data_IF_561151246296
#
_entry.id   IF_561151246296
#
_cell.length_a   1.000
_cell.length_b   1.000
_cell.length_c   1.000
_cell.angle_alpha   90.00
_cell.angle_beta   90.00
_cell.angle_gamma   90.00
#
_symmetry.space_group_name_H-M   'P 1'
#
loop_
_entity.id
_entity.type
_entity.pdbx_description
1 polymer ?
#
# COMPACT_ATOMS: atom_id res chain seq x y z
N UNK A 1 -6.41 -12.78 -10.99
CA UNK A 1 -5.33 -12.52 -11.62
C UNK A 1 -4.21 -13.58 -11.37
N UNK A 2 -3.21 -13.05 -12.36
CA UNK A 2 -1.94 -13.68 -12.28
C UNK A 2 -0.73 -13.38 -11.82
N UNK A 3 0.14 -14.14 -11.19
CA UNK A 3 0.95 -13.68 -9.94
C UNK A 3 2.00 -14.01 -10.78
N UNK A 4 2.75 -12.64 -10.86
CA UNK A 4 4.36 -12.86 -11.79
C UNK A 4 5.33 -13.42 -11.15
N UNK A 5 5.66 -12.70 -9.90
CA UNK A 5 6.79 -13.14 -8.87
C UNK A 5 5.97 -12.41 -7.20
N UNK A 6 6.75 -13.03 -6.43
CA UNK A 6 6.59 -13.07 -4.87
C UNK A 6 7.69 -12.11 -5.06
N UNK A 7 7.46 -10.58 -3.88
CA UNK A 7 8.22 -9.37 -3.32
C UNK A 7 7.84 -9.43 -2.27
N UNK A 8 9.21 -9.99 -1.40
CA UNK A 8 8.92 -10.09 -0.37
C UNK A 8 9.15 -8.61 0.51
N UNK A 9 8.32 -7.90 1.24
CA UNK A 9 8.25 -6.54 1.72
C UNK A 9 8.46 -7.16 3.13
N UNK A 10 8.45 -5.64 3.61
CA UNK A 10 8.82 -5.29 5.66
C UNK A 10 7.55 -5.79 6.06
N UNK A 11 6.52 -5.65 5.30
CA UNK A 11 5.40 -5.82 5.84
C UNK A 11 4.59 -7.49 5.71
N UNK A 12 5.19 -8.37 4.94
CA UNK A 12 4.61 -9.39 4.51
C UNK A 12 4.60 -9.95 2.92
N UNK A 13 4.05 -10.52 2.30
CA UNK A 13 4.03 -11.26 1.07
C UNK A 13 3.52 -10.28 0.22
N UNK A 14 3.65 -9.72 -0.74
CA UNK A 14 3.59 -8.97 -1.71
C UNK A 14 4.13 -9.33 -3.10
N UNK A 15 3.13 -9.79 -3.84
CA UNK A 15 2.96 -10.49 -5.43
C UNK A 15 2.85 -9.54 -6.53
N UNK A 16 3.96 -9.58 -6.83
CA UNK A 16 3.79 -8.68 -8.42
C UNK A 16 2.40 -9.32 -9.56
N UNK A 17 1.57 -8.86 -10.04
CA UNK A 17 0.83 -9.82 -10.78
C UNK A 17 0.20 -8.61 -12.07
N UNK A 18 -0.71 -9.02 -12.88
CA UNK A 18 -1.46 -8.98 -14.22
C UNK A 18 -2.90 -9.25 -13.99
N UNK A 19 -3.72 -9.18 -15.10
CA UNK A 19 -4.55 -9.13 -15.49
C UNK A 19 -4.54 -10.90 -16.54
N UNK A 20 -5.07 -12.08 -16.09
CA UNK A 20 -4.75 -13.28 -16.71
C UNK A 20 -5.77 -12.99 -18.00
N UNK A 21 -6.61 -11.99 -18.47
CA UNK A 21 -7.09 -12.21 -19.58
C UNK A 21 -6.37 -11.10 -20.39
N UNK A 22 -5.70 -10.35 -19.89
CA UNK A 22 -5.05 -9.59 -20.33
C UNK A 22 -3.41 -10.20 -21.02
N UNK A 23 -3.03 -10.97 -20.61
CA UNK A 23 -1.59 -12.37 -20.60
C UNK A 23 -2.09 -13.00 -21.62
N UNK A 24 -2.90 -13.54 -21.35
CA UNK A 24 -3.23 -14.51 -22.35
C UNK A 24 -3.40 -13.82 -23.74
N UNK A 25 -4.23 -12.44 -23.96
CA UNK A 25 -4.34 -11.74 -25.26
C UNK A 25 -3.16 -11.29 -25.77
N UNK A 26 -2.18 -11.29 -25.02
CA UNK A 26 -0.84 -10.79 -25.56
C UNK A 26 0.17 -11.92 -25.76
N UNK A 27 -0.43 -12.99 -25.89
CA UNK A 27 0.23 -13.79 -26.54
C UNK A 27 1.40 -14.78 -24.90
N UNK A 28 1.01 -14.63 -24.36
CA UNK A 28 1.96 -14.94 -22.44
C UNK A 28 2.64 -14.17 -22.61
N UNK A 29 3.01 -13.05 -23.21
CA UNK A 29 3.99 -11.82 -23.12
C UNK A 29 3.51 -11.07 -21.56
N UNK A 30 4.36 -10.90 -20.93
CA UNK A 30 3.65 -9.71 -20.06
C UNK A 30 4.59 -8.34 -19.85
N UNK A 31 4.53 -7.87 -21.44
CA UNK A 31 5.53 -6.74 -22.01
C UNK A 31 4.26 -5.97 -21.96
N UNK A 32 4.44 -4.50 -21.92
CA UNK A 32 3.09 -3.49 -21.74
C UNK A 32 2.08 -3.58 -21.11
N UNK A 33 1.87 -4.94 -19.91
CA UNK A 33 0.60 -5.34 -19.10
C UNK A 33 0.51 -4.32 -18.16
N UNK A 34 -0.95 -3.50 -17.71
CA UNK A 34 -0.60 -3.08 -16.15
C UNK A 34 -0.43 -3.85 -15.15
N UNK A 35 0.64 -3.53 -14.26
CA UNK A 35 0.63 -4.47 -13.32
C UNK A 35 0.52 -3.77 -12.26
N UNK A 36 0.00 -4.93 -11.16
CA UNK A 36 -0.57 -4.70 -9.89
C UNK A 36 0.39 -5.20 -8.60
N UNK A 37 0.14 -4.68 -7.35
CA UNK A 37 0.62 -5.11 -6.69
C UNK A 37 -0.21 -5.64 -5.36
N UNK A 38 -0.41 -7.04 -5.03
CA UNK A 38 -0.91 -7.80 -4.15
C UNK A 38 -0.59 -7.84 -3.19
N UNK A 39 -1.03 -7.26 -1.68
CA UNK A 39 -0.56 -7.33 -0.60
C UNK A 39 -1.24 -8.35 0.11
N UNK A 40 -0.85 -9.41 0.33
CA UNK A 40 -1.74 -10.58 1.31
C UNK A 40 -1.90 -10.31 2.19
N UNK A 41 -3.00 -10.46 3.36
CA UNK A 41 -3.78 -9.85 4.32
C UNK A 41 -3.89 -11.06 5.04
N UNK A 42 -2.51 -11.25 6.53
CA UNK A 42 -2.40 -12.15 7.46
C UNK A 42 -3.26 -12.27 8.02
N UNK A 43 -4.22 -13.41 8.29
CA UNK A 43 -4.87 -13.91 9.12
C UNK A 43 -4.55 -14.55 10.72
N UNK A 44 -3.63 -13.64 11.33
CA UNK A 44 -2.83 -13.83 12.55
C UNK A 44 -3.84 -15.01 13.62
N UNK A 45 -4.67 -14.52 13.51
CA UNK A 45 -5.56 -15.61 14.57
C UNK A 45 -6.91 -15.95 13.82
N UNK A 46 -6.91 -17.17 13.28
CA UNK A 46 -8.63 -17.45 12.92
C UNK A 46 -9.43 -17.63 13.93
N UNK A 47 -9.88 -17.17 15.09
CA UNK A 47 -10.82 -17.36 16.51
C UNK A 47 -11.39 -15.49 16.22
N UNK A 48 -9.95 -14.57 15.41
CA UNK A 48 -10.61 -13.25 15.76
C UNK A 48 -11.54 -13.00 14.46
N UNK A 49 -11.30 -13.58 13.39
CA UNK A 49 -11.91 -13.11 11.98
C UNK A 49 -11.01 -12.35 11.42
N UNK A 50 -11.30 -11.16 10.43
CA UNK A 50 -10.77 -10.91 9.54
C UNK A 50 -9.84 -9.19 10.41
N UNK A 51 -8.59 -8.99 9.94
CA UNK A 51 -7.51 -8.26 10.90
C UNK A 51 -8.49 -6.82 11.00
N UNK A 52 -8.28 -6.04 12.36
CA UNK A 52 -8.81 -4.67 12.01
C UNK A 52 -7.88 -3.71 11.67
N UNK A 53 -7.07 -4.03 11.23
CA UNK A 53 -5.40 -3.06 10.83
C UNK A 53 -5.72 -3.31 9.39
N UNK A 54 -6.24 -4.52 8.67
CA UNK A 54 -6.14 -4.23 7.17
C UNK A 54 -7.65 -3.86 6.88
N UNK A 55 -8.56 -4.27 7.80
CA UNK A 55 -9.69 -3.13 7.58
C UNK A 55 -10.23 -1.73 7.83
N UNK A 56 -9.01 -1.41 8.62
CA UNK A 56 -9.28 -0.01 8.85
C UNK A 56 -7.96 0.67 7.68
N UNK A 57 -6.95 -0.11 6.81
CA UNK A 57 -6.40 0.52 5.82
C UNK A 57 -7.42 0.42 4.38
N UNK A 58 -8.57 -0.54 4.22
CA UNK A 58 -9.05 -0.16 3.44
C UNK A 58 -10.34 1.04 3.34
N UNK A 59 -10.76 0.96 4.73
CA UNK A 59 -11.57 2.22 5.08
C UNK A 59 -11.01 3.59 4.73
N UNK A 60 -9.66 3.69 5.01
CA UNK A 60 -8.86 4.48 4.72
C UNK A 60 -8.70 5.17 3.59
N UNK A 61 -7.93 3.96 2.40
CA UNK A 61 -7.53 4.00 1.18
C UNK A 61 -8.62 4.36 0.22
N UNK A 62 -10.14 4.30 0.92
CA UNK A 62 -11.09 4.22 0.04
C UNK A 62 -11.69 5.88 -0.12
N UNK A 63 -11.61 6.77 0.97
CA UNK A 63 -11.73 7.70 0.92
C UNK A 63 -10.33 8.80 0.53
N UNK A 64 -8.83 8.23 0.35
CA UNK A 64 -7.79 8.91 -0.20
C UNK A 64 -7.63 8.87 -1.44
N UNK A 65 -7.89 9.85 -2.17
CA UNK A 65 -7.49 9.47 -3.83
C UNK A 65 -6.47 11.12 -4.18
N UNK A 66 -5.10 10.32 -4.01
CA UNK A 66 -4.68 11.64 -4.56
C UNK A 66 -3.15 11.11 -5.19
N UNK A 67 -2.81 11.69 -6.23
CA UNK A 67 -1.31 11.61 -7.00
C UNK A 67 -0.53 10.58 -6.29
N UNK A 68 -0.03 11.31 -4.75
CA UNK A 68 0.99 10.81 -4.07
C UNK A 68 0.41 10.21 -2.64
N UNK A 69 -1.13 9.23 -3.31
CA UNK A 69 -0.93 8.15 -2.14
C UNK A 69 -1.30 7.24 -3.29
N UNK A 70 -0.60 6.01 -2.22
CA UNK A 70 -1.21 4.57 -3.27
C UNK A 70 -2.80 4.34 -3.20
N UNK A 71 -3.01 3.91 -4.22
CA UNK A 71 -4.26 3.91 -5.01
C UNK A 71 -4.66 2.37 -4.61
N UNK A 72 -5.73 1.94 -4.03
CA UNK A 72 -6.29 0.18 -3.27
C UNK A 72 -7.37 0.18 -4.62
N UNK A 73 -7.23 -0.42 -5.25
CA UNK A 73 -7.80 -0.52 -6.65
C UNK A 73 -9.03 -1.53 -6.69
N UNK A 74 -8.78 -2.85 -5.95
CA UNK A 74 -9.46 -3.95 -5.09
C UNK A 74 -9.24 -4.67 -4.76
N UNK A 75 -10.68 -5.35 -3.90
CA UNK A 75 -9.77 -6.48 -2.67
C UNK A 75 -10.11 -7.74 -3.70
N UNK A 76 -9.08 -8.62 -3.33
CA UNK A 76 -9.88 -10.31 -4.06
C UNK A 76 -9.65 -11.33 -2.80
N UNK A 77 -10.02 -12.58 -3.02
CA UNK A 77 -10.05 -13.74 -2.39
C UNK A 77 -9.49 -14.92 -3.58
N UNK A 78 -8.73 -16.00 -3.07
CA UNK A 78 -8.36 -17.29 -3.60
C UNK A 78 -9.25 -18.17 -3.71
N UNK A 79 -10.56 -17.91 -2.82
CA UNK A 79 -11.70 -18.69 -2.90
C UNK A 79 -12.79 -17.99 -3.98
N UNK A 80 -13.52 -19.25 -4.55
CA UNK A 80 -14.38 -18.55 -5.16
C UNK A 80 -16.31 -18.50 -4.40
N UNK A 81 -16.17 -18.95 -3.50
CA UNK A 81 -17.09 -19.07 -2.44
C UNK A 81 -17.31 -19.16 -0.53
N UNK A 82 -17.77 -18.70 -0.63
CA UNK A 82 -18.28 -18.63 1.38
C UNK A 82 -17.60 -20.09 1.77
N UNK A 83 -17.75 -21.64 0.85
CA UNK A 83 -18.13 -22.50 1.91
C UNK A 83 -16.33 -23.33 1.80
N UNK A 84 -16.12 -22.63 0.61
CA UNK A 84 -14.48 -23.50 0.20
C UNK A 84 -13.61 -22.27 1.01
N UNK A 85 -14.17 -21.28 1.12
CA UNK A 85 -13.20 -19.85 2.08
C UNK A 85 -12.95 -20.85 3.66
N UNK A 86 -14.71 -21.01 4.30
CA UNK A 86 -14.51 -21.80 5.61
C UNK A 86 -13.39 -23.14 5.86
N UNK A 87 -13.69 -24.14 4.53
CA UNK A 87 -12.67 -25.45 4.84
C UNK A 87 -11.32 -25.36 4.40
N UNK A 88 -11.29 -24.23 3.62
CA UNK A 88 -9.58 -24.32 2.63
C UNK A 88 -8.62 -23.17 3.30
N UNK A 89 -9.53 -22.38 4.56
CA UNK A 89 -8.38 -21.59 4.86
C UNK A 89 -7.75 -20.33 3.76
N UNK A 90 -8.90 -19.37 3.11
CA UNK A 90 -8.97 -18.81 1.77
C UNK A 90 -7.80 -17.63 2.45
N UNK A 91 -7.05 -16.62 1.82
CA UNK A 91 -6.32 -15.68 1.64
C UNK A 91 -7.58 -14.35 0.93
N UNK A 92 -7.36 -13.03 1.60
CA UNK A 92 -7.28 -12.18 0.70
C UNK A 92 -6.37 -11.20 0.34
N UNK A 93 -6.21 -10.62 -0.42
CA UNK A 93 -5.11 -9.84 -1.04
C UNK A 93 -5.84 -8.57 -1.82
N UNK A 94 -5.08 -7.16 -1.08
CA UNK A 94 -5.44 -5.79 -1.50
C UNK A 94 -4.61 -5.95 -2.33
N UNK A 95 -5.06 -5.55 -3.29
CA UNK A 95 -4.60 -4.93 -4.95
C UNK A 95 -4.25 -3.55 -5.36
N UNK A 96 -3.35 -3.22 -4.86
CA UNK A 96 -3.38 -2.04 -5.39
C UNK A 96 -1.94 -1.70 -7.23
N UNK A 97 -1.82 -0.71 -7.33
CA UNK A 97 -1.19 -0.09 -8.50
C UNK A 97 0.43 -0.24 -8.05
N UNK A 98 1.00 -0.83 -9.13
CA UNK A 98 2.08 -1.29 -9.14
C UNK A 98 3.18 -0.24 -8.70
N UNK A 99 4.29 0.01 -7.72
CA UNK A 99 5.45 0.74 -8.13
C UNK A 99 6.62 -0.04 -7.77
N UNK A 100 7.71 0.52 -8.81
CA UNK A 100 9.06 -0.19 -8.97
C UNK A 100 9.85 -0.22 -7.62
N UNK A 101 9.99 0.26 -6.81
CA UNK A 101 10.78 0.41 -5.81
C UNK A 101 10.34 1.09 -4.49
N UNK A 102 10.70 0.99 -3.29
CA UNK A 102 10.89 1.59 -2.06
C UNK A 102 11.90 2.62 -1.82
N UNK A 103 11.74 2.93 -1.27
CA UNK A 103 12.92 4.38 -0.79
C UNK A 103 13.71 3.79 -0.06
N UNK A 104 13.79 2.74 0.99
CA UNK A 104 14.39 2.09 2.00
C UNK A 104 15.64 1.43 0.68
N UNK A 105 14.68 0.55 -0.01
CA UNK A 105 15.26 -0.39 -0.79
C UNK A 105 16.20 0.17 -2.04
N UNK A 106 16.11 1.63 -2.75
CA UNK A 106 16.79 2.63 -3.53
C UNK A 106 17.95 2.66 -2.48
N UNK A 107 18.08 3.50 -0.77
CA UNK A 107 19.31 3.37 -0.51
C UNK A 107 20.21 2.57 0.01
N UNK A 108 19.68 0.92 0.18
CA UNK A 108 20.43 -0.08 1.04
C UNK A 108 20.88 -0.17 -0.19
N UNK A 109 20.32 -0.02 -2.00
CA UNK A 109 21.29 -0.73 -3.00
C UNK A 109 22.43 0.33 -3.54
N UNK A 110 22.17 1.00 -3.36
CA UNK A 110 23.52 2.06 -3.34
C UNK A 110 23.55 2.43 -5.22
N UNK A 111 22.78 2.19 -5.57
CA UNK A 111 22.42 1.88 -6.94
C UNK A 111 22.35 3.10 -7.84
N UNK A 112 21.55 3.91 -6.96
CA UNK A 112 21.12 5.35 -7.21
C UNK A 112 21.67 6.52 -6.55
N UNK A 113 22.57 7.51 -7.11
CA UNK A 113 23.18 8.74 -6.53
C UNK A 113 21.85 9.33 -6.65
N UNK A 114 21.20 9.79 -5.19
CA UNK A 114 20.33 10.97 -5.09
C UNK A 114 20.76 12.68 -4.93
N UNK A 115 20.35 13.15 -6.32
CA UNK A 115 21.10 14.66 -6.40
C UNK A 115 20.04 15.34 -5.37
N UNK A 116 20.09 16.64 -5.21
CA UNK A 116 19.67 17.53 -4.54
C UNK A 116 18.04 18.22 -5.09
N UNK A 117 17.89 17.62 -6.62
CA UNK A 117 16.83 18.29 -7.38
C UNK A 117 15.86 16.87 -6.93
N UNK A 118 16.36 15.53 -7.10
CA UNK A 118 15.47 14.33 -6.89
C UNK A 118 15.19 14.04 -5.52
N UNK A 119 16.03 15.01 -4.57
CA UNK A 119 15.88 14.91 -3.09
C UNK A 119 14.61 15.96 -3.14
N UNK A 120 14.93 17.32 -3.86
CA UNK A 120 13.22 17.95 -3.20
C UNK A 120 12.11 17.62 -4.05
N UNK A 121 12.16 16.49 -5.22
CA UNK A 121 11.17 16.53 -5.77
C UNK A 121 10.08 15.31 -5.19
N UNK A 122 11.65 14.58 -4.30
CA UNK A 122 10.67 13.23 -3.81
C UNK A 122 9.75 13.69 -1.96
N UNK A 123 10.87 15.11 -1.54
CA UNK A 123 9.71 15.39 -0.49
C UNK A 123 8.68 16.40 -0.39
N UNK A 124 8.76 17.01 -2.38
CA UNK A 124 7.88 17.86 -2.36
C UNK A 124 6.76 16.93 -2.18
N UNK A 125 6.67 15.85 -3.26
CA UNK A 125 5.55 14.73 -3.69
C UNK A 125 5.06 14.07 -2.32
N UNK A 126 6.14 13.80 -1.25
CA UNK A 126 5.47 13.65 -0.21
C UNK A 126 5.08 14.39 0.85
N UNK A 127 5.37 15.58 0.92
CA UNK A 127 4.80 16.58 1.57
C UNK A 127 3.19 17.01 1.15
N UNK A 128 2.94 16.94 -0.21
CA UNK A 128 1.90 16.93 -1.45
C UNK A 128 0.58 15.97 -0.61
N UNK A 129 1.61 14.18 -0.35
CA UNK A 129 0.31 14.00 0.00
C UNK A 129 0.41 13.35 1.60
N UNK A 130 1.29 14.54 1.86
CA UNK A 130 0.72 14.23 3.90
C UNK A 130 -0.24 15.24 3.91
N UNK A 131 0.02 16.34 2.93
CA UNK A 131 -0.59 17.68 3.21
C UNK A 131 -2.31 17.61 2.81
N UNK A 132 -2.79 16.31 2.09
CA UNK A 132 -3.98 16.21 1.52
C UNK A 132 -4.21 14.99 2.28
N UNK A 133 -3.67 13.97 3.24
CA UNK A 133 -4.02 13.45 4.50
C UNK A 133 -4.23 14.16 5.73
N UNK A 134 -3.71 15.15 5.69
CA UNK A 134 -3.86 16.22 7.20
C UNK A 134 -5.08 17.04 7.11
N UNK A 135 -5.22 17.71 5.82
CA UNK A 135 -6.88 17.97 5.24
C UNK A 135 -8.19 17.38 5.34
N UNK A 136 -7.64 16.33 5.40
CA UNK A 136 -8.77 15.00 5.26
C UNK A 136 -8.84 14.55 7.36
N UNK A 137 -8.35 15.59 8.04
CA UNK A 137 -8.52 14.73 9.38
C UNK A 137 -7.73 13.12 9.25
N UNK A 138 -6.75 12.79 8.68
CA UNK A 138 -5.95 11.70 8.92
C UNK A 138 -4.54 11.73 8.85
N UNK A 139 -4.03 11.42 10.09
CA UNK A 139 -2.61 11.17 10.07
C UNK A 139 -1.79 9.86 9.97
N UNK A 140 -0.89 9.54 9.18
CA UNK A 140 -0.51 8.58 8.37
C UNK A 140 0.00 7.38 9.61
N UNK A 141 1.30 8.49 10.85
CA UNK A 141 1.41 7.46 11.71
C UNK A 141 2.71 6.32 11.78
N UNK A 142 3.12 6.23 10.26
CA UNK A 142 3.88 5.31 9.90
C UNK A 142 5.09 5.78 8.82
N UNK A 143 5.61 6.78 9.09
CA UNK A 143 6.32 7.89 7.87
C UNK A 143 7.98 7.27 8.08
N UNK A 144 8.33 6.62 6.70
CA UNK A 144 9.41 6.04 6.85
C UNK A 144 9.64 5.41 5.97
N UNK A 145 11.40 5.48 5.21
CA UNK A 145 11.68 5.45 3.50
C UNK A 145 11.00 3.47 2.45
N UNK A 146 10.68 2.74 3.87
CA UNK A 146 10.13 1.56 3.36
C UNK A 146 8.55 1.77 3.27
N UNK A 147 8.08 2.64 3.50
CA UNK A 147 7.01 2.90 3.05
C UNK A 147 6.54 4.37 1.88
N UNK A 148 8.11 4.35 1.61
CA UNK A 148 7.42 6.16 0.24
C UNK A 148 7.93 4.92 -0.75
N UNK A 149 7.10 4.96 -1.75
CA UNK A 149 7.11 4.16 -2.67
C UNK A 149 7.41 5.03 -3.96
N UNK A 150 8.23 4.32 -5.22
CA UNK A 150 8.59 5.05 -6.06
C UNK A 150 8.72 4.13 -7.13
N UNK A 151 7.85 5.38 -8.82
CA UNK A 151 8.48 4.23 -9.80
C UNK A 151 9.20 4.71 -10.43
N UNK A 152 9.73 4.13 -11.64
CA UNK A 152 10.86 4.06 -12.83
C UNK A 152 10.19 5.73 -13.23
N UNK A 153 9.15 6.42 -12.90
CA UNK A 153 9.05 8.08 -13.72
C UNK A 153 9.17 9.08 -12.33
N UNK A 154 9.73 8.50 -11.41
CA UNK A 154 10.21 9.24 -10.43
C UNK A 154 8.77 10.30 -9.78
N UNK A 155 7.67 9.01 -10.07
CA UNK A 155 6.50 9.35 -9.07
C UNK A 155 6.35 9.03 -8.00
N UNK A 156 6.00 9.70 -6.84
CA UNK A 156 6.60 8.95 -5.38
C UNK A 156 5.06 8.63 -4.57
N UNK A 157 4.91 8.21 -3.90
CA UNK A 157 3.42 7.11 -3.76
C UNK A 157 3.07 6.83 -2.10
N UNK A 158 3.22 7.67 -1.07
CA UNK A 158 3.09 6.97 0.49
C UNK A 158 2.01 5.70 0.56
N UNK A 159 2.76 4.97 1.09
CA UNK A 159 1.56 3.17 1.03
C UNK A 159 2.17 2.70 2.68
N UNK A 160 1.32 1.99 3.13
CA UNK A 160 0.76 1.55 4.15
C UNK A 160 0.32 2.53 5.12
N UNK A 161 -1.50 2.25 5.35
CA UNK A 161 -1.88 2.75 5.87
C UNK A 161 -2.90 2.28 6.87
N UNK A 162 -2.07 1.08 7.55
CA UNK A 162 -2.41 0.19 8.68
C UNK A 162 -2.50 0.67 9.99
N UNK A 163 -1.29 1.62 10.23
CA UNK A 163 -1.14 2.49 11.48
C UNK A 163 -2.01 3.72 11.77
N UNK A 164 -2.51 4.23 9.87
CA UNK A 164 -3.39 5.47 10.14
C UNK A 164 -4.85 5.92 11.14
N UNK A 165 -4.91 6.88 11.07
CA UNK A 165 -6.13 7.10 12.43
C UNK A 165 -7.00 8.63 11.40
N UNK A 166 -7.74 8.57 11.86
CA UNK A 166 -9.07 10.00 11.92
C UNK A 166 -7.94 10.51 13.22
N UNK A 167 -8.19 11.67 13.19
CA UNK A 167 -8.07 12.61 14.28
C UNK A 167 -8.95 13.62 14.57
N UNK A 168 -9.26 14.13 15.61
CA UNK A 168 -10.50 15.07 16.02
C UNK A 168 -9.40 15.70 16.93
N UNK A 169 -9.64 17.27 16.31
CA UNK A 169 -9.10 18.28 16.92
C UNK A 169 -9.23 18.35 18.43
N UNK A 170 -10.29 18.05 18.78
CA UNK A 170 -10.59 18.15 20.11
C UNK A 170 -10.07 16.74 20.94
N UNK A 171 -9.42 15.44 20.13
CA UNK A 171 -9.33 14.80 21.03
C UNK A 171 -7.47 15.14 21.22
N UNK A 172 -6.85 16.13 20.33
CA UNK A 172 -5.59 16.46 20.48
C UNK A 172 -5.67 17.49 21.49
N UNK A 173 -6.58 18.15 21.61
CA UNK A 173 -6.53 19.62 23.01
C UNK A 173 -6.27 18.30 24.81
N UNK A 174 -6.99 17.12 24.44
CA UNK A 174 -7.67 16.44 25.73
C UNK A 174 -6.07 16.08 25.80
N UNK A 175 -5.56 15.48 24.76
CA UNK A 175 -3.98 14.79 25.10
C UNK A 175 -3.34 15.67 25.65
N UNK A 176 -3.22 16.94 25.39
CA UNK A 176 -2.23 18.14 25.73
C UNK A 176 -2.31 18.08 27.42
N UNK A 177 -3.56 18.56 27.15
CA UNK A 177 -4.22 18.69 28.60
C UNK A 177 -3.86 17.65 29.95
N UNK A 178 -3.59 16.40 29.53
CA UNK A 178 -3.91 15.17 30.75
C UNK A 178 -2.33 15.24 30.60
N UNK A 179 -1.46 15.51 29.89
CA UNK A 179 0.08 15.51 30.36
C UNK A 179 0.78 16.35 30.83
N UNK A 180 -0.26 17.50 31.33
CA UNK A 180 0.46 18.57 32.27
C UNK A 180 -0.33 18.20 33.81
#
# INVERSE_FOLDING_TARGET
>A
MLILNLILGTYGEVFKSVFKSEFVKNGNSGQNLEQFALKKVRLENEKEGFPITAVREIKILRQLKHKNIINLKEIVTDKQDAVDFRKEKGSFYLVFEFMDHDLMGLLDSELVKFTEQMNASIMKQLLDGLAYCHKRNFLHRDIKCSNILINNKGQVKLGDFGLARVYDSVSISLEIHIKH
#
